data_IF_715517902538
#
_entry.id   IF_715517902538
#
_cell.length_a   1.000
_cell.length_b   1.000
_cell.length_c   1.000
_cell.angle_alpha   90.00
_cell.angle_beta   90.00
_cell.angle_gamma   90.00
#
_symmetry.space_group_name_H-M   'P 1'
#
loop_
_entity.id
_entity.type
_entity.pdbx_description
1 polymer ?
#
# COMPACT_ATOMS: atom_id res chain seq x y z
N UNK A 1 -6.45 13.01 2.01
CA UNK A 1 -5.33 13.11 2.82
C UNK A 1 -4.19 12.37 1.94
N UNK A 2 -4.65 11.03 1.41
CA UNK A 2 -3.60 10.73 0.52
C UNK A 2 -3.31 11.03 -0.76
N UNK A 3 -4.10 12.31 -1.29
CA UNK A 3 -3.68 13.15 -2.51
C UNK A 3 -3.20 14.43 -2.34
N UNK A 4 -3.32 14.48 -0.71
CA UNK A 4 -2.33 15.50 -0.41
C UNK A 4 -0.83 15.36 0.00
N UNK A 5 -0.97 14.04 0.80
CA UNK A 5 0.35 13.53 0.57
C UNK A 5 1.16 13.15 -0.52
N UNK A 6 0.58 12.71 -1.52
CA UNK A 6 1.01 12.54 -3.08
C UNK A 6 1.68 13.65 -3.70
N UNK A 7 0.80 14.77 -3.43
CA UNK A 7 1.56 15.89 -4.25
C UNK A 7 2.17 16.67 -3.45
N UNK A 8 2.53 16.64 -1.95
CA UNK A 8 3.64 17.12 -1.34
C UNK A 8 4.82 16.50 -1.50
N UNK A 9 4.74 14.87 -1.89
CA UNK A 9 5.79 14.26 -2.65
C UNK A 9 6.53 14.41 -3.86
N UNK A 10 5.50 14.67 -4.34
CA UNK A 10 6.06 14.88 -6.12
C UNK A 10 6.21 16.46 -6.00
N UNK A 11 6.25 17.51 -4.88
CA UNK A 11 6.83 18.66 -5.00
C UNK A 11 8.10 18.27 -4.43
N UNK A 12 8.18 17.57 -3.50
CA UNK A 12 9.51 17.44 -2.88
C UNK A 12 10.04 16.84 -3.85
N UNK A 13 9.87 16.39 -4.53
CA UNK A 13 10.70 15.55 -5.65
C UNK A 13 11.01 16.46 -6.78
N UNK A 14 10.37 17.21 -7.12
CA UNK A 14 10.76 18.45 -8.43
C UNK A 14 11.61 18.65 -8.37
N UNK A 15 12.74 19.35 -7.48
CA UNK A 15 14.14 19.91 -7.14
C UNK A 15 14.83 19.06 -7.32
N UNK A 16 14.95 17.79 -6.85
CA UNK A 16 15.71 16.36 -7.39
C UNK A 16 15.71 16.25 -8.63
N UNK A 17 14.81 16.00 -9.18
CA UNK A 17 14.24 15.71 -10.35
C UNK A 17 14.93 16.53 -11.94
N UNK A 18 15.09 18.21 -11.22
CA UNK A 18 15.75 19.04 -12.19
C UNK A 18 16.99 18.99 -11.68
N UNK A 19 17.77 18.79 -10.87
CA UNK A 19 19.39 18.42 -10.23
C UNK A 19 19.78 16.80 -10.87
N UNK A 20 19.43 15.89 -10.70
CA UNK A 20 19.27 14.51 -10.93
C UNK A 20 19.11 14.10 -12.53
N UNK A 21 18.72 15.41 -13.53
CA UNK A 21 18.75 14.91 -15.02
C UNK A 21 19.87 14.33 -15.58
N UNK A 22 21.12 14.27 -15.07
CA UNK A 22 21.88 13.26 -16.02
C UNK A 22 22.12 11.99 -15.67
N UNK A 23 22.26 11.18 -16.76
CA UNK A 23 22.36 9.78 -16.61
C UNK A 23 22.94 8.97 -15.53
N UNK A 24 24.07 9.45 -14.71
CA UNK A 24 24.70 9.28 -13.52
C UNK A 24 23.28 8.98 -12.44
N UNK A 25 22.64 10.19 -12.06
CA UNK A 25 21.58 9.71 -11.39
C UNK A 25 19.95 9.60 -11.49
N UNK A 26 20.14 9.09 -12.67
CA UNK A 26 18.83 8.51 -12.97
C UNK A 26 18.53 7.33 -12.07
N UNK A 27 19.30 5.86 -11.51
CA UNK A 27 18.58 4.91 -10.74
C UNK A 27 18.17 5.66 -9.39
N UNK A 28 19.02 6.53 -8.73
CA UNK A 28 18.57 7.55 -7.44
C UNK A 28 16.98 7.95 -7.70
N UNK A 29 16.56 9.12 -9.16
CA UNK A 29 15.66 9.27 -9.26
C UNK A 29 14.60 7.90 -9.33
N UNK A 30 15.13 7.36 -10.12
CA UNK A 30 13.89 5.80 -10.31
C UNK A 30 14.17 5.00 -8.84
N UNK A 31 14.88 5.13 -7.53
CA UNK A 31 14.53 4.63 -6.49
C UNK A 31 13.41 5.24 -5.34
N UNK A 32 13.83 6.76 -5.47
CA UNK A 32 12.96 7.95 -4.62
C UNK A 32 11.41 7.69 -5.47
N UNK A 33 11.00 7.49 -6.91
CA UNK A 33 9.87 7.23 -7.69
C UNK A 33 9.39 5.47 -7.28
N UNK A 34 9.78 4.86 -7.03
CA UNK A 34 9.70 3.22 -6.19
C UNK A 34 9.24 3.57 -5.37
N UNK A 35 9.87 4.26 -4.66
CA UNK A 35 9.27 4.43 -2.89
C UNK A 35 8.03 5.23 -2.94
N UNK A 36 8.06 6.57 -3.48
CA UNK A 36 6.43 7.02 -3.63
C UNK A 36 5.21 6.02 -4.35
N UNK A 37 5.97 5.31 -5.21
CA UNK A 37 4.42 4.57 -5.52
C UNK A 37 4.17 3.32 -4.60
N UNK A 38 5.66 2.87 -3.85
CA UNK A 38 5.40 1.96 -3.42
C UNK A 38 4.37 2.49 -1.67
N UNK A 39 4.53 3.73 -1.03
CA UNK A 39 3.57 4.00 -0.54
C UNK A 39 2.34 4.38 -0.75
N UNK A 40 2.13 5.00 -2.12
CA UNK A 40 0.84 4.87 -2.99
C UNK A 40 -0.03 3.40 -2.83
N UNK A 41 0.69 2.76 -3.33
CA UNK A 41 -0.54 1.25 -3.08
C UNK A 41 -0.48 0.90 -1.63
N UNK A 42 0.04 0.85 -0.80
CA UNK A 42 0.22 0.88 0.53
C UNK A 42 -0.59 1.42 0.99
N UNK A 43 -0.84 2.48 0.61
CA UNK A 43 -1.99 3.96 1.38
C UNK A 43 -3.31 3.74 1.01
N UNK A 44 -3.54 3.21 -0.50
CA UNK A 44 -4.49 2.66 -0.78
C UNK A 44 -5.06 1.86 -0.52
N UNK A 45 -4.38 0.62 -0.29
CA UNK A 45 -4.67 -0.69 0.40
C UNK A 45 -5.11 -0.58 1.51
N UNK A 46 -4.34 0.23 2.35
CA UNK A 46 -5.04 0.78 4.11
C UNK A 46 -6.15 1.34 4.05
N UNK A 47 -6.52 2.54 2.83
CA UNK A 47 -7.80 2.82 2.58
C UNK A 47 -9.10 2.19 2.39
N UNK A 48 -8.63 1.33 1.39
CA UNK A 48 -9.80 0.11 0.73
C UNK A 48 -10.39 -0.54 2.73
N UNK A 49 -9.46 -1.30 2.97
CA UNK A 49 -9.52 -1.99 4.09
C UNK A 49 -10.26 -1.22 5.24
N UNK A 50 -10.32 0.38 5.51
CA UNK A 50 -10.87 0.94 6.41
C UNK A 50 -12.44 1.04 6.23
N UNK A 51 -12.29 1.32 4.58
CA UNK A 51 -13.68 1.61 4.05
C UNK A 51 -14.24 0.37 4.42
N UNK A 52 -13.95 -1.07 3.78
CA UNK A 52 -14.34 -2.14 3.99
C UNK A 52 -15.08 -2.78 5.11
N UNK A 53 -13.79 -2.21 6.25
CA UNK A 53 -14.54 -2.93 7.59
C UNK A 53 -15.41 -2.06 8.32
N UNK A 54 -15.52 -0.59 8.21
CA UNK A 54 -16.45 0.31 8.22
C UNK A 54 -18.10 -0.27 7.93
N UNK A 55 -18.06 -0.36 6.72
CA UNK A 55 -19.18 -1.32 5.74
C UNK A 55 -19.84 -2.45 6.25
N UNK A 56 -18.44 -3.34 7.05
CA UNK A 56 -18.78 -4.62 7.23
C UNK A 56 -19.64 -4.44 8.60
N UNK A 57 -18.83 -3.68 9.54
CA UNK A 57 -19.47 -3.23 10.56
C UNK A 57 -20.73 -2.45 10.73
N UNK A 58 -21.28 -1.79 9.80
CA UNK A 58 -22.34 -0.90 9.58
C UNK A 58 -23.55 -2.27 9.62
N UNK A 59 -23.00 -3.08 8.43
CA UNK A 59 -24.09 -3.85 8.27
C UNK A 59 -24.65 -4.86 9.68
N UNK A 60 -23.39 -5.58 9.69
CA UNK A 60 -23.21 -6.30 11.43
C UNK A 60 -24.18 -5.45 12.62
N UNK A 61 -24.24 -4.20 12.65
CA UNK A 61 -25.07 -3.51 13.26
C UNK A 61 -26.69 -3.52 12.99
N UNK A 62 -26.80 -3.33 11.70
CA UNK A 62 -28.08 -3.11 11.09
C UNK A 62 -28.73 -4.27 11.35
N UNK A 63 -28.13 -5.94 11.00
CA UNK A 63 -28.49 -7.52 11.07
C UNK A 63 -28.66 -7.47 12.93
N UNK A 64 -27.86 -6.99 13.40
CA UNK A 64 -28.26 -7.25 15.04
C UNK A 64 -29.49 -6.53 15.74
N UNK A 65 -29.69 -5.19 14.99
CA UNK A 65 -31.16 -4.50 15.70
C UNK A 65 -32.53 -5.21 14.84
N UNK A 66 -32.39 -5.68 13.38
CA UNK A 66 -33.43 -6.39 13.00
C UNK A 66 -33.94 -7.99 13.42
N UNK A 67 -32.78 -8.31 13.83
CA UNK A 67 -33.01 -10.19 13.53
C UNK A 67 -33.20 -10.18 15.81
N UNK A 68 -34.14 -10.68 15.68
CA UNK A 68 -34.56 -11.00 17.24
C UNK A 68 -34.50 -12.20 17.16
N UNK A 69 -34.26 -13.36 16.04
CA UNK A 69 -34.23 -15.36 16.09
C UNK A 69 -32.31 -15.26 16.99
N UNK A 70 -32.43 -15.50 18.07
CA UNK A 70 -31.31 -15.63 18.73
C UNK A 70 -30.28 -16.90 17.88
N UNK A 71 -30.61 -17.79 17.15
CA UNK A 71 -29.80 -18.65 16.77
C UNK A 71 -29.04 -17.76 15.34
N UNK A 72 -29.86 -17.14 14.49
CA UNK A 72 -29.57 -16.30 13.30
C UNK A 72 -28.28 -15.32 14.04
N UNK A 73 -28.44 -14.50 15.31
CA UNK A 73 -27.87 -13.89 15.45
C UNK A 73 -26.21 -14.28 15.62
N UNK A 74 -26.32 -15.40 16.16
CA UNK A 74 -25.26 -16.40 16.13
C UNK A 74 -24.53 -16.61 15.14
N UNK A 75 -24.81 -16.84 14.37
CA UNK A 75 -24.87 -17.37 13.18
C UNK A 75 -23.91 -15.97 11.97
N UNK A 76 -24.31 -15.07 12.43
CA UNK A 76 -24.45 -13.29 11.74
C UNK A 76 -23.02 -13.07 12.39
N UNK A 77 -22.47 -13.28 13.70
CA UNK A 77 -21.40 -12.99 14.61
C UNK A 77 -20.81 -14.06 13.56
N UNK A 78 -20.30 -15.50 13.93
CA UNK A 78 -19.39 -16.54 13.31
C UNK A 78 -19.35 -15.51 12.04
N UNK A 79 -19.89 -15.67 10.70
CA UNK A 79 -20.03 -15.12 9.75
C UNK A 79 -19.33 -13.87 9.77
N UNK A 80 -19.56 -12.56 10.42
CA UNK A 80 -18.49 -11.69 10.64
C UNK A 80 -17.37 -12.07 11.08
N UNK A 81 -17.25 -12.34 12.43
CA UNK A 81 -15.51 -12.80 12.17
C UNK A 81 -14.52 -13.43 11.40
N UNK A 82 -15.26 -14.63 10.75
CA UNK A 82 -14.71 -15.38 9.71
C UNK A 82 -14.63 -14.00 8.39
N UNK A 83 -15.64 -12.88 7.75
CA UNK A 83 -15.29 -12.09 7.30
C UNK A 83 -13.97 -11.00 7.25
N UNK A 84 -14.36 -10.78 8.77
CA UNK A 84 -12.82 -9.90 9.27
C UNK A 84 -11.92 -10.27 9.44
N UNK A 85 -11.90 -11.59 9.77
CA UNK A 85 -10.22 -12.50 9.42
C UNK A 85 -9.48 -12.40 8.13
N UNK A 86 -10.78 -13.00 7.20
CA UNK A 86 -10.71 -12.51 5.95
C UNK A 86 -9.79 -11.67 5.18
N UNK A 87 -10.57 -10.18 5.41
CA UNK A 87 -10.13 -9.14 5.21
C UNK A 87 -8.75 -8.55 5.76
N UNK A 88 -8.24 -8.96 7.48
CA UNK A 88 -6.87 -8.97 7.65
C UNK A 88 -5.70 -9.43 7.08
N UNK A 89 -6.34 -11.11 6.92
CA UNK A 89 -5.45 -11.95 6.05
C UNK A 89 -4.82 -11.30 4.65
N UNK A 90 -6.14 -10.91 3.76
CA UNK A 90 -6.09 -10.45 2.58
C UNK A 90 -5.41 -9.10 2.77
N UNK A 91 -5.31 -7.94 3.44
CA UNK A 91 -4.47 -6.94 3.77
C UNK A 91 -3.00 -7.36 4.18
N UNK A 92 -2.84 -7.84 4.81
CA UNK A 92 -1.46 -8.65 4.96
C UNK A 92 -0.67 -9.42 3.92
N UNK A 93 -1.06 -10.16 2.79
CA UNK A 93 -0.52 -10.87 2.04
C UNK A 93 -0.43 -9.82 0.93
N UNK A 94 -1.53 -8.62 1.07
CA UNK A 94 -1.29 -7.50 -0.42
C UNK A 94 -0.28 -6.85 -0.15
N UNK A 95 0.32 -6.80 1.45
CA UNK A 95 1.02 -5.28 1.50
C UNK A 95 2.47 -5.97 1.57
N UNK A 96 2.57 -7.63 1.89
CA UNK A 96 3.97 -8.40 1.76
C UNK A 96 4.08 -8.70 0.22
N UNK A 97 3.32 -8.15 -0.80
CA UNK A 97 3.52 -8.34 -2.22
C UNK A 97 3.74 -7.44 -2.73
N UNK A 98 3.64 -6.33 -2.18
CA UNK A 98 3.84 -4.95 -2.44
C UNK A 98 4.99 -4.66 -2.00
N UNK A 99 5.57 -5.08 -0.89
CA UNK A 99 6.65 -4.85 -0.11
C UNK A 99 7.86 -5.52 -0.95
N UNK A 100 7.54 -6.50 -1.53
CA UNK A 100 8.09 -7.63 -1.76
C UNK A 100 8.80 -7.54 -3.56
N UNK A 101 7.44 -6.81 -4.25
CA UNK A 101 7.76 -6.02 -5.56
C UNK A 101 8.83 -4.96 -5.16
N UNK A 102 8.45 -3.76 -4.34
CA UNK A 102 9.50 -2.85 -3.67
C UNK A 102 11.19 -3.41 -3.38
N UNK A 103 10.84 -4.05 -2.74
CA UNK A 103 12.47 -4.60 -2.87
C UNK A 103 13.42 -5.77 -3.84
N UNK A 104 12.56 -5.80 -4.66
CA UNK A 104 13.05 -6.73 -6.10
C UNK A 104 13.87 -5.28 -6.86
N UNK A 105 12.51 -4.70 -7.20
CA UNK A 105 12.78 -3.19 -8.31
C UNK A 105 14.00 -2.57 -7.71
N UNK A 106 14.23 -2.22 -6.15
CA UNK A 106 15.54 -1.62 -5.80
C UNK A 106 16.30 -2.19 -5.99
N UNK A 107 16.29 -3.85 -5.71
CA UNK A 107 17.91 -4.13 -5.73
C UNK A 107 18.65 -4.08 -6.93
N UNK A 108 17.22 -4.22 -8.12
CA UNK A 108 17.64 -3.96 -9.68
C UNK A 108 18.31 -2.50 -10.07
N UNK A 109 17.53 -1.71 -9.25
CA UNK A 109 18.19 0.11 -9.68
C UNK A 109 19.68 0.31 -8.45
N UNK A 110 19.82 -0.60 -7.75
CA UNK A 110 21.17 -0.96 -6.65
C UNK A 110 22.37 -1.61 -7.87
N UNK A 111 21.81 -2.60 -8.32
CA UNK A 111 23.00 -3.31 -9.15
C UNK A 111 23.14 -2.64 -10.30
N UNK A 112 22.24 -1.55 -10.78
CA UNK A 112 22.84 -0.96 -11.91
C UNK A 112 23.66 0.34 -11.35
N UNK A 113 23.42 0.82 -10.15
CA UNK A 113 24.59 1.81 -9.84
C UNK A 113 25.89 1.68 -9.58
N UNK A 114 25.69 -0.18 -9.01
CA UNK A 114 27.16 -0.43 -8.69
C UNK A 114 27.82 -0.92 -10.08
N UNK A 115 26.91 -1.36 -11.53
CA UNK A 115 27.35 -1.12 -12.57
C UNK A 115 28.26 -0.03 -12.86
N UNK A 116 27.22 1.45 -13.00
CA UNK A 116 27.48 2.34 -13.44
C UNK A 116 29.08 2.91 -12.30
N UNK A 117 29.05 2.94 -11.64
CA UNK A 117 30.52 3.06 -10.93
C UNK A 117 31.40 1.90 -11.45
N UNK A 118 31.28 0.98 -11.42
CA UNK A 118 32.70 0.30 -11.82
C UNK A 118 33.06 0.76 -13.26
N UNK A 119 32.27 1.09 -13.92
CA UNK A 119 32.48 1.72 -15.35
C UNK A 119 32.99 3.55 -15.73
N UNK A 120 33.18 4.04 -14.35
CA UNK A 120 33.67 5.23 -14.15
C UNK A 120 35.12 4.94 -13.44
N UNK A 121 35.60 3.85 -13.06
CA UNK A 121 36.47 3.77 -12.27
C UNK A 121 37.77 3.11 -13.03
#
# INVERSE_FOLDING_TARGET
>A
MFEKMMTDMQAMMKPYQENLGGKQFQPISNLMILQAKTLEKLGSEQTRFYTECVEAITKQVENITKTTDKSKLQEAQVNFAQDMQSRVSRLFKTNMDIITEARENATSEVEALKTQAKAKA
#
